data_IF_619616107549
#
_entry.id   IF_619616107549
#
_cell.length_a   1.000
_cell.length_b   1.000
_cell.length_c   1.000
_cell.angle_alpha   90.00
_cell.angle_beta   90.00
_cell.angle_gamma   90.00
#
_symmetry.space_group_name_H-M   'P 1'
#
loop_
_entity.id
_entity.type
_entity.pdbx_description
1 polymer ?
#
# COMPACT_ATOMS: atom_id res chain seq x y z
N UNK A 1 -7.59 -8.74 -7.87
CA UNK A 1 -8.17 -9.83 -6.48
C UNK A 1 -9.94 -8.68 -5.90
N UNK A 2 -9.97 -7.54 -6.06
CA UNK A 2 -11.51 -6.74 -6.05
C UNK A 2 -12.73 -8.00 -6.56
N UNK A 3 -12.56 -8.16 -7.29
CA UNK A 3 -13.34 -9.09 -8.59
C UNK A 3 -13.58 -10.37 -7.91
N UNK A 4 -13.00 -10.91 -6.91
CA UNK A 4 -13.09 -12.20 -6.25
C UNK A 4 -13.76 -12.13 -5.14
N UNK A 5 -13.98 -10.54 -4.38
CA UNK A 5 -14.66 -10.62 -3.27
C UNK A 5 -15.46 -9.91 -3.40
N UNK A 6 -15.77 -8.85 -4.16
CA UNK A 6 -17.45 -8.35 -4.89
C UNK A 6 -18.41 -9.25 -4.51
N UNK A 7 -18.65 -10.78 -5.71
CA UNK A 7 -19.41 -11.25 -5.64
C UNK A 7 -19.97 -11.61 -3.62
N UNK A 8 -18.68 -12.44 -2.95
CA UNK A 8 -19.40 -12.49 -1.05
C UNK A 8 -19.26 -11.80 -0.83
N UNK A 9 -19.26 -10.52 -0.72
CA UNK A 9 -19.43 -9.20 -0.28
C UNK A 9 -21.04 -9.15 -0.81
N UNK A 10 -21.57 -8.97 -1.66
CA UNK A 10 -23.08 -9.10 -2.46
C UNK A 10 -23.89 -9.96 -1.76
N UNK A 11 -23.17 -11.31 -1.45
CA UNK A 11 -23.87 -12.60 -1.02
C UNK A 11 -23.84 -12.06 0.76
N UNK A 12 -23.57 -11.37 1.12
CA UNK A 12 -23.39 -10.82 2.48
C UNK A 12 -22.52 -11.91 3.42
N UNK A 13 -21.14 -12.66 2.96
CA UNK A 13 -20.66 -13.44 3.41
C UNK A 13 -19.41 -12.64 3.87
N UNK A 14 -19.22 -11.49 4.05
CA UNK A 14 -17.53 -11.27 4.30
C UNK A 14 -18.06 -10.03 5.48
N UNK A 15 -17.14 -9.72 6.29
CA UNK A 15 -17.48 -8.56 7.17
C UNK A 15 -16.84 -7.01 5.96
N UNK A 16 -18.26 -6.81 6.09
CA UNK A 16 -18.57 -5.52 5.35
C UNK A 16 -17.59 -4.31 5.74
N UNK A 17 -17.01 -3.98 7.09
CA UNK A 17 -16.26 -3.22 7.51
C UNK A 17 -15.28 -3.33 6.95
N UNK A 18 -14.42 -4.75 7.23
CA UNK A 18 -13.14 -5.32 6.50
C UNK A 18 -12.95 -4.84 5.19
N UNK A 19 -13.83 -5.00 4.73
CA UNK A 19 -14.17 -4.97 2.65
C UNK A 19 -14.02 -3.69 2.66
N UNK A 20 -14.75 -2.52 2.79
CA UNK A 20 -14.45 -1.12 2.88
C UNK A 20 -12.77 -0.70 3.65
N UNK A 21 -12.16 -0.92 4.37
CA UNK A 21 -11.10 -0.58 4.75
C UNK A 21 -9.85 -1.26 3.78
N UNK A 22 -10.35 -2.37 3.36
CA UNK A 22 -9.12 -2.98 2.51
C UNK A 22 -9.78 -2.40 1.01
N UNK A 23 -10.65 -1.86 0.31
CA UNK A 23 -10.79 -1.51 -0.61
C UNK A 23 -10.25 -0.03 -0.77
N UNK A 24 -10.56 0.79 0.59
CA UNK A 24 -9.56 1.98 0.69
C UNK A 24 -7.98 1.95 0.90
N UNK A 25 -7.53 1.08 1.47
CA UNK A 25 -6.17 0.60 1.43
C UNK A 25 -5.46 0.45 0.29
N UNK A 26 -6.63 -0.12 -0.61
CA UNK A 26 -6.23 -0.64 -2.25
C UNK A 26 -5.81 0.57 -3.16
N UNK A 27 -6.96 1.54 -2.85
CA UNK A 27 -7.09 2.72 -3.60
C UNK A 27 -5.87 3.68 -3.42
N UNK A 28 -5.60 3.91 -1.83
CA UNK A 28 -4.44 4.77 -0.95
C UNK A 28 -3.27 4.17 -1.76
N UNK A 29 -2.78 2.77 -1.70
CA UNK A 29 -1.72 2.27 -2.11
C UNK A 29 -1.21 2.64 -3.72
N UNK A 30 -2.28 2.33 -4.49
CA UNK A 30 -2.22 2.75 -5.69
C UNK A 30 -1.59 4.19 -6.48
N UNK A 31 -2.48 4.62 -5.79
CA UNK A 31 -2.26 6.67 -5.48
C UNK A 31 -0.92 7.23 -5.38
N UNK A 32 -0.92 6.70 -3.99
CA UNK A 32 0.83 6.77 -3.68
C UNK A 32 1.64 6.28 -4.16
N UNK A 33 1.91 5.25 -5.07
CA UNK A 33 2.46 4.44 -5.97
C UNK A 33 2.75 5.30 -7.12
N UNK A 34 1.37 6.08 -8.09
CA UNK A 34 1.33 6.47 -8.83
C UNK A 34 2.20 8.15 -8.96
N UNK A 35 2.00 8.64 -7.50
CA UNK A 35 2.53 10.16 -7.14
C UNK A 35 4.01 9.91 -7.35
N UNK A 36 4.68 9.00 -6.25
CA UNK A 36 5.81 8.31 -6.18
C UNK A 36 7.06 8.30 -7.46
N UNK A 37 5.95 7.64 -8.47
CA UNK A 37 6.52 7.61 -9.85
C UNK A 37 6.28 8.59 -10.29
N UNK A 38 6.42 9.53 -10.07
CA UNK A 38 5.84 11.46 -11.17
C UNK A 38 6.51 11.84 -10.34
N UNK A 39 7.19 11.61 -9.39
CA UNK A 39 7.93 12.35 -8.95
C UNK A 39 9.74 11.99 -9.33
N UNK A 40 9.40 10.84 -9.41
CA UNK A 40 10.89 9.55 -10.32
C UNK A 40 10.85 10.34 -11.60
N UNK A 41 9.96 10.27 -12.46
CA UNK A 41 9.83 10.84 -13.47
C UNK A 41 9.89 12.38 -13.67
N UNK A 42 9.73 13.05 -12.85
CA UNK A 42 9.85 14.56 -12.92
C UNK A 42 11.38 15.18 -12.54
N UNK A 43 12.11 13.66 -12.20
CA UNK A 43 13.56 13.86 -11.58
C UNK A 43 14.08 13.70 -13.29
N UNK A 44 13.98 12.18 -13.62
CA UNK A 44 14.58 12.18 -15.59
C UNK A 44 14.33 13.02 -16.10
N UNK A 45 13.24 13.52 -16.79
CA UNK A 45 12.39 14.56 -17.24
C UNK A 45 13.40 15.87 -17.64
N UNK A 46 13.81 16.39 -15.50
CA UNK A 46 14.63 17.63 -16.41
C UNK A 46 16.36 17.14 -16.21
N UNK A 47 16.74 17.61 -17.06
CA UNK A 47 18.24 17.83 -18.02
C UNK A 47 18.78 19.11 -16.62
N UNK A 48 18.07 20.22 -16.00
CA UNK A 48 18.99 21.20 -15.47
C UNK A 48 18.60 21.28 -14.21
N UNK A 49 18.28 20.43 -13.26
CA UNK A 49 17.98 20.94 -12.13
C UNK A 49 18.70 21.23 -10.79
N UNK A 50 18.73 22.12 -9.96
CA UNK A 50 19.33 22.42 -9.16
C UNK A 50 19.58 21.03 -8.11
N UNK A 51 20.71 20.55 -7.79
CA UNK A 51 21.25 19.51 -6.41
C UNK A 51 20.41 19.33 -5.91
N UNK A 52 19.66 20.33 -4.82
CA UNK A 52 19.27 20.98 -4.03
C UNK A 52 17.51 20.37 -4.28
N UNK A 53 16.97 20.92 -5.64
CA UNK A 53 15.44 20.53 -6.05
C UNK A 53 15.36 19.15 -6.34
N UNK A 54 16.65 18.40 -6.56
CA UNK A 54 16.40 17.06 -6.99
C UNK A 54 16.74 16.10 -5.65
N UNK A 55 17.21 16.46 -4.88
CA UNK A 55 17.13 15.80 -3.29
C UNK A 55 15.69 15.77 -2.65
N UNK A 56 15.17 17.29 -2.74
CA UNK A 56 13.75 16.97 -2.22
C UNK A 56 13.03 16.23 -3.15
N UNK A 57 12.80 16.04 -4.25
CA UNK A 57 12.22 15.21 -5.34
C UNK A 57 12.56 13.95 -4.88
N UNK A 58 13.23 13.51 -4.94
CA UNK A 58 13.55 12.14 -4.33
C UNK A 58 13.41 11.55 -2.91
N UNK A 59 13.46 12.08 -1.97
CA UNK A 59 12.95 12.54 -0.42
C UNK A 59 11.61 12.14 -0.90
N UNK A 60 10.84 12.82 -1.45
CA UNK A 60 9.00 12.56 -1.77
C UNK A 60 8.85 11.45 -2.69
N UNK A 61 9.27 11.32 -3.16
CA UNK A 61 9.20 10.30 -4.04
C UNK A 61 9.44 9.01 -3.04
N UNK A 62 10.43 9.03 -2.59
CA UNK A 62 10.87 8.01 -1.60
C UNK A 62 10.16 7.60 -0.33
N UNK A 63 9.20 8.45 0.43
CA UNK A 63 8.51 8.53 1.13
C UNK A 63 7.37 7.68 1.00
N UNK A 64 6.69 8.53 -0.13
CA UNK A 64 5.41 8.32 -0.84
C UNK A 64 5.76 6.26 -1.29
N UNK A 65 6.63 5.89 -1.71
CA UNK A 65 6.93 4.74 -2.29
C UNK A 65 6.78 3.78 -1.02
N UNK A 66 7.92 4.45 -0.04
CA UNK A 66 7.53 3.22 1.10
C UNK A 66 6.47 3.12 1.76
N UNK A 67 5.49 4.46 2.02
CA UNK A 67 4.48 4.26 2.45
C UNK A 67 3.33 3.29 1.55
N UNK A 68 3.45 3.74 0.10
CA UNK A 68 2.78 2.62 -0.93
C UNK A 68 3.03 1.07 -0.83
N UNK A 69 4.55 1.05 -0.41
CA UNK A 69 4.75 -0.44 0.08
C UNK A 69 4.26 -1.00 1.38
N UNK A 70 4.50 -0.40 2.17
CA UNK A 70 4.02 -0.30 3.58
C UNK A 70 2.82 -1.01 3.24
N UNK A 71 1.93 -0.06 2.73
CA UNK A 71 0.03 -0.35 2.26
C UNK A 71 -0.14 -1.84 1.64
N UNK A 72 0.60 -2.01 0.38
CA UNK A 72 0.61 -3.19 -0.41
C UNK A 72 1.33 -4.13 0.27
N UNK A 73 2.39 -4.62 0.77
CA UNK A 73 2.47 -5.65 1.86
C UNK A 73 1.69 -5.86 3.08
N UNK A 74 0.26 -5.00 3.54
CA UNK A 74 -0.59 -5.13 4.59
C UNK A 74 -1.54 -6.14 3.80
N UNK A 75 -1.68 -5.84 2.40
CA UNK A 75 -2.64 -5.94 1.94
C UNK A 75 -3.41 -7.39 1.64
N UNK A 76 -2.22 -8.33 1.74
CA UNK A 76 -2.45 -9.90 2.36
C UNK A 76 -3.37 -10.61 3.52
N UNK A 77 -2.46 -9.62 4.56
CA UNK A 77 -3.54 -9.71 5.65
C UNK A 77 -4.89 -9.05 6.10
N UNK A 78 -5.29 -7.92 5.40
CA UNK A 78 -6.50 -7.30 5.33
C UNK A 78 -7.51 -8.12 4.57
N UNK A 79 -7.08 -9.02 3.58
CA UNK A 79 -7.57 -10.08 2.72
C UNK A 79 -8.29 -11.37 3.70
N UNK A 80 -7.37 -12.09 4.60
CA UNK A 80 -7.24 -12.97 5.18
C UNK A 80 -8.34 -12.68 6.44
N UNK A 81 -8.42 -11.48 6.91
CA UNK A 81 -9.52 -10.86 8.02
C UNK A 81 -10.87 -10.56 7.16
N UNK A 82 -10.69 -10.29 6.47
CA UNK A 82 -11.76 -10.33 5.68
C UNK A 82 -12.90 -11.54 5.31
N UNK A 83 -12.11 -12.46 4.82
CA UNK A 83 -12.28 -13.34 4.91
C UNK A 83 -12.57 -14.41 6.36
N UNK A 84 -12.17 -14.34 7.00
CA UNK A 84 -12.55 -14.51 8.63
C UNK A 84 -11.49 -15.59 8.78
N UNK A 85 -10.33 -15.81 8.01
CA UNK A 85 -9.28 -16.43 8.20
C UNK A 85 -8.40 -15.74 9.21
N UNK A 86 -8.80 -15.62 10.32
CA UNK A 86 -8.20 -15.10 11.81
C UNK A 86 -6.58 -15.65 12.11
N UNK A 87 -6.82 -16.66 12.43
CA UNK A 87 -5.14 -17.04 12.67
C UNK A 87 -4.17 -17.27 11.72
N UNK A 88 -3.98 -17.08 10.35
CA UNK A 88 -3.28 -17.18 9.29
C UNK A 88 -3.26 -15.28 9.13
N UNK A 89 -4.18 -14.65 9.58
CA UNK A 89 -4.02 -13.06 9.04
C UNK A 89 -2.99 -12.18 10.31
N UNK A 90 -3.39 -12.87 11.56
CA UNK A 90 -2.29 -12.60 12.59
C UNK A 90 -1.23 -12.56 12.63
N UNK A 91 -0.70 -13.91 11.68
CA UNK A 91 0.77 -14.33 11.19
C UNK A 91 1.07 -13.33 10.30
N UNK A 92 0.02 -12.97 9.14
CA UNK A 92 0.62 -12.42 8.40
C UNK A 92 0.69 -10.91 8.74
N UNK A 93 -0.25 -10.55 9.97
CA UNK A 93 -0.01 -9.16 10.52
C UNK A 93 1.37 -8.93 10.99
N UNK A 94 1.68 -10.05 12.06
CA UNK A 94 3.00 -10.23 12.79
C UNK A 94 4.04 -9.87 11.54
N UNK A 95 4.55 -10.59 10.77
CA UNK A 95 5.22 -10.62 9.72
C UNK A 95 4.99 -9.16 9.02
N UNK A 96 4.70 -8.53 8.49
CA UNK A 96 3.95 -7.23 8.07
C UNK A 96 4.51 -6.11 9.13
N UNK A 97 4.49 -6.16 10.22
CA UNK A 97 4.96 -5.38 11.69
C UNK A 97 6.62 -5.52 11.44
N UNK A 98 7.20 -6.50 11.50
CA UNK A 98 8.20 -6.68 11.75
C UNK A 98 8.96 -6.19 10.09
N UNK A 99 8.41 -6.67 9.43
CA UNK A 99 9.08 -6.38 7.95
C UNK A 99 9.03 -4.10 8.14
N UNK A 100 7.73 -3.58 8.72
CA UNK A 100 7.47 -2.43 8.97
C UNK A 100 8.96 -1.68 9.61
N UNK A 101 9.14 -2.48 10.86
CA UNK A 101 9.86 -2.22 11.86
C UNK A 101 11.37 -2.48 11.18
N UNK A 102 11.68 -3.44 10.11
CA UNK A 102 12.70 -3.54 9.53
C UNK A 102 13.15 -1.68 8.97
N UNK A 103 11.57 -1.34 7.90
CA UNK A 103 12.34 -0.06 6.91
C UNK A 103 12.13 0.80 7.40
N UNK A 104 11.33 1.24 8.55
CA UNK A 104 11.40 2.81 9.39
C UNK A 104 12.83 2.93 10.22
N UNK A 105 13.31 1.98 10.41
CA UNK A 105 15.15 2.00 11.56
C UNK A 105 15.74 2.50 10.37
#
# INVERSE_FOLDING_TARGET
>A
MLVFLFPRYASNQLNGVLFRVKLTTTLLTIFLFGISGEYYLELVGRSKTSIAREMVLVQRGDSLFVVSLMLGTAMPALILFTLGITDVAVIATCLWALYAGFIIQ
#
